data_IF_014470632929
#
_entry.id   IF_014470632929
#
_cell.length_a   1.000
_cell.length_b   1.000
_cell.length_c   1.000
_cell.angle_alpha   90.00
_cell.angle_beta   90.00
_cell.angle_gamma   90.00
#
_symmetry.space_group_name_H-M   'P 1'
#
loop_
_entity.id
_entity.type
_entity.pdbx_description
1 polymer ?
#
# COMPACT_ATOMS: atom_id res chain seq x y z
N UNK A 1 -57.24 22.59 29.17
CA UNK A 1 -55.69 22.85 29.09
C UNK A 1 -55.44 21.71 27.79
N UNK A 2 -55.00 21.91 26.82
CA UNK A 2 -55.37 21.32 25.73
C UNK A 2 -54.20 22.31 24.75
N UNK A 3 -53.11 21.51 23.87
CA UNK A 3 -52.87 21.84 22.76
C UNK A 3 -50.96 22.20 22.97
N UNK A 4 -50.34 21.74 23.70
CA UNK A 4 -49.05 22.47 23.63
C UNK A 4 -47.49 20.95 23.24
N UNK A 5 -48.60 20.04 22.64
CA UNK A 5 -47.15 19.12 22.26
C UNK A 5 -47.10 18.91 20.51
N UNK A 6 -48.20 19.77 19.74
CA UNK A 6 -47.59 19.70 18.35
C UNK A 6 -47.11 20.80 17.48
N UNK A 7 -46.23 21.80 18.31
CA UNK A 7 -45.27 22.98 17.68
C UNK A 7 -43.87 22.59 18.12
N UNK A 8 -43.61 21.15 19.04
CA UNK A 8 -42.15 20.96 19.01
C UNK A 8 -41.89 19.60 17.98
N UNK A 9 -42.92 19.10 17.61
CA UNK A 9 -42.59 18.12 16.53
C UNK A 9 -42.50 19.00 15.19
N UNK A 10 -42.74 19.75 15.06
CA UNK A 10 -42.88 20.26 13.18
C UNK A 10 -41.93 21.04 13.32
N UNK A 11 -41.14 21.73 14.28
CA UNK A 11 -39.07 22.25 13.95
C UNK A 11 -38.37 21.34 13.83
N UNK A 12 -38.56 20.09 14.23
CA UNK A 12 -37.74 18.72 13.93
C UNK A 12 -37.74 18.16 12.72
N UNK A 13 -38.72 18.51 11.83
CA UNK A 13 -38.97 18.04 10.34
C UNK A 13 -38.33 19.08 9.59
N UNK A 14 -38.08 20.07 9.44
CA UNK A 14 -37.73 21.40 8.89
C UNK A 14 -36.26 21.20 8.86
N UNK A 15 -35.66 20.60 9.86
CA UNK A 15 -34.26 20.88 9.61
C UNK A 15 -33.62 19.66 9.30
N UNK A 16 -34.40 18.32 8.98
CA UNK A 16 -34.31 17.35 8.14
C UNK A 16 -34.16 17.16 6.64
N UNK A 17 -34.62 18.77 6.44
CA UNK A 17 -35.20 18.74 4.54
C UNK A 17 -33.74 19.51 4.12
N UNK A 18 -32.82 20.12 4.63
CA UNK A 18 -31.85 21.18 4.19
C UNK A 18 -30.47 19.99 4.15
N UNK A 19 -29.79 18.79 4.07
CA UNK A 19 -29.21 17.95 4.33
C UNK A 19 -29.25 17.25 2.59
N UNK A 20 -30.31 17.32 1.64
CA UNK A 20 -30.91 15.81 0.75
C UNK A 20 -30.23 16.42 -0.42
N UNK A 21 -29.52 17.75 -1.21
CA UNK A 21 -28.82 17.54 -2.01
C UNK A 21 -27.52 18.42 -2.34
N UNK A 22 -26.34 17.32 -1.79
CA UNK A 22 -25.70 17.13 -2.22
C UNK A 22 -25.42 16.27 -3.34
N UNK A 23 -25.27 17.28 -4.91
CA UNK A 23 -25.14 17.01 -6.01
C UNK A 23 -24.07 15.91 -6.06
N UNK A 24 -24.92 14.85 -6.68
CA UNK A 24 -23.68 13.92 -6.92
C UNK A 24 -23.85 13.84 -8.37
N UNK A 25 -22.72 15.15 -9.02
CA UNK A 25 -21.82 14.80 -9.98
C UNK A 25 -21.04 13.54 -10.15
N UNK A 26 -21.27 12.75 -10.85
CA UNK A 26 -20.41 11.89 -10.89
C UNK A 26 -19.68 11.95 -12.07
N UNK A 27 -18.44 13.03 -12.66
CA UNK A 27 -18.20 13.41 -13.23
C UNK A 27 -17.30 11.86 -14.29
N UNK A 28 -18.29 11.72 -15.54
CA UNK A 28 -17.69 10.66 -16.42
C UNK A 28 -16.67 10.45 -16.74
N UNK A 29 -15.59 10.01 -16.06
CA UNK A 29 -13.80 10.07 -16.18
C UNK A 29 -14.05 9.05 -17.89
N UNK A 30 -13.85 9.96 -18.80
CA UNK A 30 -14.07 9.70 -20.07
C UNK A 30 -12.16 9.38 -20.79
N UNK A 31 -11.77 8.52 -21.70
CA UNK A 31 -10.25 8.74 -21.55
C UNK A 31 -9.87 9.77 -22.83
N UNK A 32 -8.73 10.31 -22.00
CA UNK A 32 -8.05 11.22 -22.88
C UNK A 32 -7.84 10.69 -24.51
N UNK A 33 -8.45 11.09 -25.01
CA UNK A 33 -8.25 10.94 -26.44
C UNK A 33 -7.27 11.70 -27.15
N UNK A 34 -6.35 12.86 -26.52
CA UNK A 34 -6.10 13.41 -26.97
C UNK A 34 -4.63 13.96 -26.39
N UNK A 35 -3.40 14.33 -26.31
CA UNK A 35 -2.50 15.20 -25.53
C UNK A 35 -3.21 16.55 -24.82
N UNK A 36 -3.76 16.83 -25.11
CA UNK A 36 -4.93 18.11 -24.45
C UNK A 36 -5.91 17.73 -23.25
N UNK A 37 -5.96 16.84 -23.25
CA UNK A 37 -7.06 15.70 -22.56
C UNK A 37 -6.26 15.10 -21.31
N UNK A 38 -4.88 15.10 -21.42
CA UNK A 38 -4.31 14.14 -20.65
C UNK A 38 -3.38 15.23 -19.68
N UNK A 39 -3.51 16.75 -19.83
CA UNK A 39 -3.29 17.74 -19.14
C UNK A 39 -4.55 17.72 -17.88
N UNK A 40 -5.76 17.00 -18.01
CA UNK A 40 -7.03 17.19 -16.82
C UNK A 40 -6.26 16.34 -16.36
N UNK A 41 -6.03 15.07 -16.48
CA UNK A 41 -5.96 13.81 -14.99
C UNK A 41 -5.48 12.47 -15.83
N UNK A 42 -4.62 11.81 -15.31
CA UNK A 42 -4.67 10.45 -15.65
C UNK A 42 -5.13 9.31 -15.03
N UNK A 43 -6.28 9.09 -14.22
CA UNK A 43 -7.29 8.53 -13.28
C UNK A 43 -8.33 7.72 -14.23
N UNK A 44 -8.53 8.25 -15.07
CA UNK A 44 -8.96 6.74 -16.13
C UNK A 44 -8.21 5.69 -16.17
N UNK A 45 -6.93 6.00 -16.59
CA UNK A 45 -6.06 5.10 -16.73
C UNK A 45 -5.62 4.07 -16.46
N UNK A 46 -4.99 4.98 -14.89
CA UNK A 46 -4.93 4.42 -13.53
C UNK A 46 -5.64 3.13 -13.03
N UNK A 47 -7.08 3.63 -13.13
CA UNK A 47 -8.32 2.81 -12.81
C UNK A 47 -8.21 1.72 -13.62
N UNK A 48 -7.90 1.80 -14.62
CA UNK A 48 -7.61 0.27 -15.79
C UNK A 48 -6.70 -0.18 -15.29
N UNK A 49 -5.76 0.15 -15.07
CA UNK A 49 -4.05 -0.51 -15.09
C UNK A 49 -3.72 -0.86 -13.12
N UNK A 50 -4.50 -0.25 -12.61
CA UNK A 50 -4.29 -0.62 -10.92
C UNK A 50 -4.24 -1.97 -10.66
N UNK A 51 -5.28 -2.75 -10.93
CA UNK A 51 -5.87 -4.24 -10.72
C UNK A 51 -4.53 -5.53 -11.18
N UNK A 52 -3.82 -4.21 -12.23
CA UNK A 52 -2.12 -5.52 -12.53
C UNK A 52 -1.02 -5.05 -11.55
N UNK A 53 -1.79 -4.37 -10.42
CA UNK A 53 0.00 -3.96 -9.66
C UNK A 53 -0.66 -5.04 -8.35
N UNK A 54 0.68 -5.19 -7.52
CA UNK A 54 0.36 -6.53 -6.78
C UNK A 54 1.44 -5.49 -5.66
N UNK A 55 1.17 -6.16 -4.26
CA UNK A 55 2.26 -6.01 -3.19
C UNK A 55 3.04 -7.33 -2.96
N UNK A 56 4.06 -7.24 -2.53
CA UNK A 56 5.16 -8.47 -2.64
C UNK A 56 5.91 -8.14 -1.37
N UNK A 57 5.43 -9.47 -0.66
CA UNK A 57 5.97 -9.53 0.45
C UNK A 57 7.47 -10.68 0.46
N UNK A 58 8.52 -10.30 0.38
CA UNK A 58 9.66 -11.87 0.05
C UNK A 58 9.90 -11.82 1.45
N UNK A 59 10.63 -12.97 2.02
CA UNK A 59 11.47 -13.60 3.37
C UNK A 59 12.63 -14.67 2.54
N UNK A 60 13.88 -14.24 2.51
CA UNK A 60 15.02 -14.96 2.89
C UNK A 60 15.80 -15.46 3.65
N UNK A 61 16.20 -16.66 3.70
CA UNK A 61 16.84 -16.88 4.91
C UNK A 61 18.20 -16.72 4.61
N UNK A 62 19.10 -15.60 5.39
CA UNK A 62 20.70 -15.35 5.02
C UNK A 62 21.20 -16.15 6.06
N UNK A 63 22.41 -16.76 5.94
CA UNK A 63 23.62 -16.69 7.23
C UNK A 63 24.81 -15.39 7.01
N UNK A 64 24.17 -14.93 8.23
CA UNK A 64 25.42 -13.79 8.24
C UNK A 64 26.44 -14.25 8.99
N UNK A 65 27.76 -14.18 8.93
CA UNK A 65 29.18 -14.43 8.84
C UNK A 65 29.70 -13.17 9.56
N UNK A 66 30.56 -13.44 10.27
CA UNK A 66 31.00 -12.11 11.35
C UNK A 66 32.16 -11.77 10.39
N UNK A 67 32.53 -10.74 10.03
CA UNK A 67 33.36 -9.81 9.44
C UNK A 67 34.87 -10.00 9.56
N UNK A 68 35.11 -10.32 11.21
CA UNK A 68 36.11 -10.95 11.81
C UNK A 68 36.39 -12.02 12.01
N UNK A 69 35.42 -13.12 11.16
CA UNK A 69 35.44 -13.91 11.46
C UNK A 69 36.65 -15.17 10.50
N UNK A 70 37.86 -15.28 11.10
CA UNK A 70 39.68 -15.97 10.28
C UNK A 70 40.88 -14.67 10.61
N UNK A 71 40.20 -13.73 11.16
CA UNK A 71 41.33 -12.48 11.57
C UNK A 71 42.57 -13.16 12.51
N UNK A 72 43.47 -13.17 12.61
CA UNK A 72 44.48 -13.96 13.21
C UNK A 72 44.95 -12.66 14.71
N UNK A 73 44.70 -11.55 14.21
CA UNK A 73 44.36 -10.37 15.52
C UNK A 73 43.32 -10.95 16.23
N UNK A 74 42.17 -10.96 16.14
CA UNK A 74 41.02 -11.01 16.38
C UNK A 74 41.00 -12.36 16.85
N UNK A 75 41.30 -13.23 16.64
CA UNK A 75 41.16 -15.00 16.96
C UNK A 75 41.84 -14.63 18.13
N UNK A 76 43.59 -14.39 18.04
CA UNK A 76 43.84 -14.39 19.26
C UNK A 76 43.38 -13.95 20.72
N UNK A 77 42.78 -12.76 20.80
CA UNK A 77 42.13 -11.84 21.59
C UNK A 77 40.69 -12.36 21.69
N UNK A 78 40.03 -12.95 21.05
CA UNK A 78 38.56 -13.00 21.05
C UNK A 78 38.00 -15.20 20.77
N UNK A 79 39.38 -15.66 21.12
CA UNK A 79 39.42 -17.03 20.72
C UNK A 79 38.41 -17.39 18.71
N UNK A 80 38.60 -18.72 18.70
CA UNK A 80 37.49 -19.13 17.57
C UNK A 80 36.15 -19.08 17.67
N UNK A 81 35.86 -19.08 19.30
CA UNK A 81 34.15 -19.02 19.73
C UNK A 81 33.96 -17.55 19.77
N UNK A 82 34.66 -16.81 19.71
CA UNK A 82 34.35 -14.73 20.01
C UNK A 82 33.61 -14.28 19.32
N UNK A 83 33.63 -14.71 17.79
CA UNK A 83 33.05 -14.44 16.45
C UNK A 83 31.12 -15.23 16.35
N UNK A 84 31.20 -15.44 17.32
CA UNK A 84 29.26 -16.05 17.04
C UNK A 84 29.40 -17.33 15.98
N UNK A 85 28.92 -18.36 16.31
CA UNK A 85 28.43 -19.11 15.67
C UNK A 85 27.70 -18.38 14.01
N UNK A 86 28.05 -18.95 13.08
CA UNK A 86 26.56 -17.75 11.79
C UNK A 86 25.42 -18.55 11.91
N UNK A 87 24.79 -16.68 12.11
CA UNK A 87 23.36 -16.87 12.97
C UNK A 87 22.81 -16.69 11.30
N UNK A 88 21.87 -17.63 11.30
CA UNK A 88 20.38 -17.52 10.74
C UNK A 88 19.78 -16.27 11.04
N UNK A 89 20.01 -15.38 9.79
CA UNK A 89 18.65 -14.23 9.97
C UNK A 89 17.86 -13.76 8.81
N UNK A 90 16.09 -13.90 9.16
CA UNK A 90 15.72 -13.52 7.90
C UNK A 90 15.46 -12.20 7.76
N UNK A 91 15.60 -12.77 6.57
CA UNK A 91 15.93 -11.16 5.90
C UNK A 91 14.77 -10.94 4.72
N UNK A 92 13.49 -9.94 5.32
CA UNK A 92 12.20 -9.35 4.87
C UNK A 92 12.23 -8.45 3.81
N UNK A 93 11.58 -8.17 2.65
CA UNK A 93 11.42 -7.58 2.25
C UNK A 93 9.92 -7.44 2.12
N UNK A 94 9.87 -5.46 1.10
CA UNK A 94 8.40 -5.09 0.68
C UNK A 94 8.66 -4.51 -0.43
N UNK A 95 8.09 -4.66 -1.31
CA UNK A 95 7.98 -4.22 -2.44
C UNK A 95 6.78 -4.36 -3.71
N UNK A 96 6.39 -3.33 -4.53
CA UNK A 96 5.32 -3.83 -5.35
C UNK A 96 6.12 -4.87 -6.56
N UNK A 97 4.81 -5.00 -7.33
CA UNK A 97 5.02 -6.20 -8.51
C UNK A 97 3.96 -6.14 -9.60
N UNK A 98 4.41 -6.42 -10.62
CA UNK A 98 3.60 -6.31 -12.19
C UNK A 98 3.08 -7.81 -12.37
N UNK A 99 1.94 -8.19 -12.79
CA UNK A 99 1.10 -9.52 -13.15
C UNK A 99 0.90 -8.61 -14.86
N UNK A 100 2.02 -10.26 -15.24
CA UNK A 100 2.70 -10.15 -16.73
C UNK A 100 1.47 -10.60 -17.49
N UNK A 101 0.97 -11.82 -16.29
CA UNK A 101 0.02 -13.06 -17.46
C UNK A 101 -1.11 -13.12 -16.75
N UNK A 102 -2.41 -14.14 -17.17
CA UNK A 102 -3.23 -14.67 -16.80
C UNK A 102 -2.99 -15.57 -15.80
N UNK A 103 -1.72 -16.71 -16.31
CA UNK A 103 -1.18 -17.61 -15.26
C UNK A 103 -0.75 -17.05 -13.92
N UNK A 104 -0.32 -15.63 -13.86
CA UNK A 104 -0.90 -15.06 -12.13
C UNK A 104 0.87 -15.00 -12.26
N UNK A 105 2.10 -14.91 -13.39
CA UNK A 105 3.02 -14.51 -13.17
C UNK A 105 3.46 -12.72 -12.85
N UNK A 106 4.53 -12.55 -11.80
CA UNK A 106 4.29 -11.50 -11.23
C UNK A 106 6.32 -11.27 -11.25
N UNK A 107 6.20 -9.69 -11.85
CA UNK A 107 7.68 -9.52 -11.70
C UNK A 107 7.71 -8.10 -10.46
N UNK A 108 9.19 -8.32 -9.92
CA UNK A 108 9.18 -6.89 -9.21
C UNK A 108 10.89 -7.16 -9.45
N UNK A 109 11.36 -6.07 -8.63
CA UNK A 109 13.01 -5.89 -8.67
C UNK A 109 13.46 -6.87 -7.34
N UNK A 110 15.30 -7.33 -8.02
CA UNK A 110 15.45 -8.06 -7.38
C UNK A 110 15.64 -8.12 -6.35
N UNK A 111 15.95 -6.98 -5.61
CA UNK A 111 16.19 -6.72 -3.96
C UNK A 111 15.14 -6.49 -3.13
N UNK A 112 14.42 -7.37 -3.63
CA UNK A 112 12.64 -7.65 -2.98
C UNK A 112 12.86 -8.70 -2.85
#
# INVERSE_FOLDING_TARGET
MRNLSRTIWGFVFVTAAIFATSVTGVAKSELPLSKGQVTLSYAPLVKQIAPAVVNVYASQKIVRRSPFEGDPFFERFFGRDGFGRPQKRTQNSLGSGVIIDAAGIVITNHHV
#
